data_IF_746365009026
#
_entry.id   IF_746365009026
#
_cell.length_a   1.000
_cell.length_b   1.000
_cell.length_c   1.000
_cell.angle_alpha   90.00
_cell.angle_beta   90.00
_cell.angle_gamma   90.00
#
_symmetry.space_group_name_H-M   'P 1'
#
loop_
_entity.id
_entity.type
_entity.pdbx_description
1 polymer ?
#
# COMPACT_ATOMS: atom_id res chain seq x y z
N UNK A 1 12.71 2.82 -14.00
CA UNK A 1 11.73 3.03 -13.76
C UNK A 1 12.34 3.20 -12.29
N UNK A 2 11.71 3.55 -10.87
CA UNK A 2 11.33 3.20 -9.53
C UNK A 2 9.74 3.15 -9.17
N UNK A 3 9.84 2.07 -8.06
CA UNK A 3 8.12 1.55 -7.28
C UNK A 3 7.37 2.67 -7.00
N UNK A 4 8.12 3.59 -6.86
CA UNK A 4 7.37 4.71 -6.19
C UNK A 4 6.72 5.54 -7.78
N UNK A 5 7.21 5.24 -9.05
CA UNK A 5 6.34 5.80 -10.42
C UNK A 5 4.77 5.11 -10.36
N UNK A 6 5.09 3.91 -10.36
CA UNK A 6 3.51 2.85 -10.14
C UNK A 6 2.41 3.44 -9.19
N UNK A 7 2.79 4.59 -8.57
CA UNK A 7 1.35 5.36 -7.38
C UNK A 7 1.05 6.49 -7.46
N UNK A 8 1.78 6.63 -8.86
CA UNK A 8 0.89 8.30 -9.29
C UNK A 8 -0.17 8.03 -9.31
N UNK A 9 -0.75 7.33 -10.16
CA UNK A 9 -2.01 7.44 -10.33
C UNK A 9 -3.12 6.33 -8.91
N UNK A 10 -3.70 7.25 -8.67
CA UNK A 10 -4.66 6.77 -7.15
C UNK A 10 -5.51 5.78 -7.88
N UNK A 11 -5.90 4.79 -6.83
CA UNK A 11 -7.46 4.14 -7.30
C UNK A 11 -8.48 5.32 -7.21
N UNK A 12 -9.38 4.79 -7.83
CA UNK A 12 -10.78 5.69 -7.97
C UNK A 12 -11.40 5.76 -6.69
N UNK A 13 -11.37 4.38 -5.64
CA UNK A 13 -11.99 3.88 -4.88
C UNK A 13 -11.25 3.33 -3.65
N UNK A 14 -11.54 3.61 -2.10
CA UNK A 14 -10.69 3.73 -1.10
C UNK A 14 -11.50 2.75 -0.18
N UNK A 15 -10.85 1.50 0.81
CA UNK A 15 -11.77 0.95 1.71
C UNK A 15 -11.91 2.05 2.89
N UNK A 16 -11.02 2.51 3.64
CA UNK A 16 -11.30 3.79 4.50
C UNK A 16 -10.28 4.71 4.51
N UNK A 17 -10.86 6.25 4.91
CA UNK A 17 -10.48 7.37 4.86
C UNK A 17 -8.96 7.23 4.74
N UNK A 18 -8.05 6.41 5.66
CA UNK A 18 -6.80 6.52 5.86
C UNK A 18 -6.10 5.66 5.35
N UNK A 19 -6.52 4.67 4.36
CA UNK A 19 -5.65 4.31 3.01
C UNK A 19 -4.93 5.14 1.83
N UNK A 20 -5.53 6.00 1.68
CA UNK A 20 -4.91 7.46 1.14
C UNK A 20 -3.59 7.56 1.83
N UNK A 21 -3.31 7.41 2.95
CA UNK A 21 -1.98 8.14 3.75
C UNK A 21 -1.07 7.03 3.66
N UNK A 22 -1.35 5.42 3.78
CA UNK A 22 -0.92 4.51 3.67
C UNK A 22 -0.52 4.28 2.36
N UNK A 23 -0.79 4.49 1.36
CA UNK A 23 -0.60 4.76 -0.50
C UNK A 23 0.73 5.62 -0.32
N UNK A 24 0.38 6.69 0.28
CA UNK A 24 1.64 8.04 0.34
C UNK A 24 2.83 7.71 0.99
N UNK A 25 2.73 6.99 2.48
CA UNK A 25 3.54 6.58 2.96
C UNK A 25 4.60 4.85 2.17
N UNK A 26 4.01 4.26 1.51
CA UNK A 26 4.38 3.01 0.55
C UNK A 26 5.21 3.88 -0.34
N UNK A 27 5.04 4.96 -1.25
CA UNK A 27 5.02 5.53 -2.26
C UNK A 27 6.56 5.89 -2.09
N UNK A 28 6.55 6.80 -0.73
CA UNK A 28 7.73 7.17 -0.28
C UNK A 28 9.13 6.66 0.28
N UNK A 29 8.42 5.26 0.46
CA UNK A 29 9.51 4.33 1.18
C UNK A 29 10.26 3.95 -0.18
N UNK A 30 9.41 3.50 -1.40
CA UNK A 30 9.80 2.90 -2.93
C UNK A 30 10.26 3.63 -3.49
N UNK A 31 10.15 4.62 -3.26
CA UNK A 31 11.22 5.92 -4.05
C UNK A 31 12.73 5.77 -4.05
N UNK A 32 13.07 4.93 -3.58
CA UNK A 32 14.78 4.79 -4.18
C UNK A 32 14.87 3.06 -4.76
N UNK A 33 13.69 2.50 -4.43
CA UNK A 33 13.76 0.83 -5.11
C UNK A 33 13.22 0.93 -6.39
N UNK A 34 14.65 0.75 -7.03
CA UNK A 34 14.16 -0.08 -8.84
C UNK A 34 13.07 -0.88 -9.40
N UNK A 35 12.27 -0.62 -9.93
CA UNK A 35 11.56 -1.77 -10.58
C UNK A 35 11.99 -3.27 -11.08
N UNK A 36 11.48 -4.21 -9.91
CA UNK A 36 12.60 -5.50 -10.41
C UNK A 36 11.81 -5.98 -11.64
N UNK A 37 12.21 -7.53 -11.39
CA UNK A 37 12.69 -8.17 -13.57
C UNK A 37 11.11 -8.58 -13.54
N UNK A 38 10.37 -9.13 -11.86
CA UNK A 38 9.14 -9.74 -12.32
C UNK A 38 7.72 -9.31 -11.30
N UNK A 39 6.38 -9.20 -11.45
CA UNK A 39 5.70 -8.99 -10.71
C UNK A 39 5.62 -9.78 -9.37
N UNK A 40 6.06 -10.55 -9.42
CA UNK A 40 6.15 -11.60 -7.63
C UNK A 40 7.17 -11.16 -6.63
N UNK A 41 8.48 -10.23 -7.13
CA UNK A 41 9.30 -9.74 -6.83
C UNK A 41 8.36 -8.16 -5.89
N UNK A 42 7.60 -7.62 -7.14
CA UNK A 42 7.24 -6.36 -7.01
C UNK A 42 6.41 -6.62 -5.91
N UNK A 43 5.34 -7.65 -6.13
CA UNK A 43 4.29 -8.28 -4.77
C UNK A 43 5.05 -8.08 -3.29
N UNK A 44 6.43 -9.28 -3.30
CA UNK A 44 6.89 -9.31 -1.83
C UNK A 44 7.38 -8.07 -1.87
N UNK A 45 8.27 -6.79 -2.36
CA UNK A 45 8.78 -5.76 -1.65
C UNK A 45 7.46 -5.17 -1.23
N UNK A 46 6.42 -4.81 -1.98
CA UNK A 46 5.41 -3.76 -1.74
C UNK A 46 4.55 -4.63 -0.10
N UNK A 47 4.52 -5.97 0.20
CA UNK A 47 3.45 -6.91 0.84
C UNK A 47 5.03 -6.84 2.17
N UNK A 48 5.74 -6.83 2.00
CA UNK A 48 7.03 -6.15 3.12
C UNK A 48 6.85 -5.21 3.30
N UNK A 49 7.10 -3.96 2.61
CA UNK A 49 6.69 -2.37 3.26
C UNK A 49 5.41 -1.95 3.72
N UNK A 50 4.57 -2.75 3.54
CA UNK A 50 2.78 -2.66 4.01
C UNK A 50 3.01 -3.33 5.33
N UNK A 51 3.80 -4.70 5.21
CA UNK A 51 3.84 -4.91 7.22
C UNK A 51 4.74 -3.98 8.06
N UNK A 52 5.86 -3.45 7.22
CA UNK A 52 6.76 -2.51 8.29
C UNK A 52 6.10 -1.33 8.01
N UNK A 53 5.35 -0.45 7.79
CA UNK A 53 4.42 0.45 7.79
C UNK A 53 3.30 0.04 8.84
N UNK A 54 2.83 -0.65 8.87
CA UNK A 54 0.88 -0.84 9.30
C UNK A 54 1.33 -1.99 10.73
N UNK A 55 2.64 -2.39 11.07
CA UNK A 55 2.82 -3.66 11.58
C UNK A 55 2.19 -4.82 11.71
N UNK A 56 1.44 -4.93 10.57
CA UNK A 56 0.23 -6.34 10.25
C UNK A 56 0.66 -6.65 8.65
N UNK A 57 1.11 -8.44 9.21
CA UNK A 57 1.31 -8.97 7.46
C UNK A 57 0.11 -8.45 6.70
N UNK A 58 -0.12 -8.57 5.50
CA UNK A 58 -1.07 -8.20 4.33
C UNK A 58 -1.99 -9.36 4.73
N UNK A 59 -1.84 -10.70 5.23
CA UNK A 59 -2.82 -12.10 5.78
C UNK A 59 -3.71 -11.45 7.02
N UNK A 60 -3.47 -10.20 7.20
CA UNK A 60 -4.52 -9.88 8.35
C UNK A 60 -6.13 -9.25 7.68
N UNK A 61 -6.79 -10.18 8.43
CA UNK A 61 -7.79 -9.66 7.76
C UNK A 61 -9.09 -8.86 8.32
N UNK A 62 -8.89 -8.52 9.40
CA UNK A 62 -9.67 -7.29 10.07
C UNK A 62 -9.13 -5.98 10.30
N UNK A 63 -9.90 -5.27 10.59
CA UNK A 63 -9.55 -4.21 10.43
C UNK A 63 -8.89 -3.12 11.71
N UNK A 64 -7.87 -2.53 11.47
CA UNK A 64 -7.02 -1.87 12.90
C UNK A 64 -6.56 -0.59 12.27
N UNK A 65 -6.10 0.06 13.79
CA UNK A 65 -5.81 1.07 13.44
C UNK A 65 -4.56 1.67 13.60
N UNK A 66 -3.93 2.95 12.71
CA UNK A 66 -2.69 2.87 12.45
C UNK A 66 -2.81 4.60 13.19
N UNK A 67 -2.50 4.97 14.75
CA UNK A 67 -2.46 5.39 15.50
C UNK A 67 -1.91 6.92 14.41
N UNK A 68 -0.85 6.79 13.80
CA UNK A 68 0.17 8.21 12.98
C UNK A 68 -0.71 8.72 12.13
N UNK A 69 -2.01 8.00 11.51
CA UNK A 69 -2.65 8.00 10.39
C UNK A 69 -4.06 9.14 11.25
N UNK A 70 -3.84 9.05 12.68
CA UNK A 70 -5.53 9.45 12.90
C UNK A 70 -4.75 11.31 12.82
N UNK A 71 -5.78 12.11 12.00
CA UNK A 71 -5.99 13.61 12.21
C UNK A 71 -7.27 13.90 12.87
N UNK A 72 -7.94 13.58 13.67
CA UNK A 72 -8.88 13.98 14.50
C UNK A 72 -10.50 13.06 13.97
N UNK A 73 -11.18 12.62 14.85
CA UNK A 73 -12.22 12.44 14.86
C UNK A 73 -12.64 10.33 15.33
N UNK A 74 -13.61 10.11 15.27
CA UNK A 74 -14.28 9.01 15.68
C UNK A 74 -13.88 7.77 14.79
N UNK A 75 -13.67 7.87 13.62
CA UNK A 75 -13.07 6.78 12.36
C UNK A 75 -11.45 7.52 11.78
N UNK A 76 -10.69 8.24 12.49
CA UNK A 76 -9.15 8.20 12.04
C UNK A 76 -8.54 7.43 12.06
N UNK A 77 -7.68 6.85 11.20
CA UNK A 77 -6.34 5.93 11.25
C UNK A 77 -6.84 4.20 10.80
N UNK A 78 -7.84 4.25 10.32
CA UNK A 78 -8.35 2.62 10.03
C UNK A 78 -8.02 2.42 8.70
N UNK A 79 -7.11 1.21 8.99
CA UNK A 79 -6.67 0.93 7.81
C UNK A 79 -7.65 -0.09 7.05
N UNK A 80 -7.90 -0.45 5.93
CA UNK A 80 -8.73 -1.65 5.22
C UNK A 80 -7.92 -2.88 4.71
N UNK A 81 -8.00 -4.09 5.31
CA UNK A 81 -6.91 -5.02 4.85
C UNK A 81 -7.78 -5.48 3.54
N UNK A 82 -8.89 -5.66 3.05
CA UNK A 82 -9.46 -6.36 2.31
C UNK A 82 -8.98 -5.35 0.95
N UNK A 83 -9.43 -3.80 0.73
CA UNK A 83 -8.94 -3.55 0.12
C UNK A 83 -7.28 -3.84 -0.15
N UNK A 84 -6.42 -3.61 0.80
CA UNK A 84 -4.82 -3.86 0.12
C UNK A 84 -4.72 -5.07 -0.73
N UNK A 85 -5.72 -6.30 0.00
CA UNK A 85 -5.36 -7.47 0.07
C UNK A 85 -6.20 -7.52 -1.48
N UNK A 86 -7.18 -7.35 -1.79
CA UNK A 86 -8.14 -7.46 -2.98
C UNK A 86 -8.37 -6.54 -4.18
N UNK A 87 -7.18 -4.92 -3.83
CA UNK A 87 -7.57 -3.98 -4.83
C UNK A 87 -6.11 -3.66 -5.17
N UNK A 88 -5.83 -2.97 -3.66
CA UNK A 88 -4.70 -1.62 -3.37
C UNK A 88 -3.27 -2.84 -4.52
N UNK A 89 -2.53 -3.75 -3.53
CA UNK A 89 -1.21 -4.12 -3.91
C UNK A 89 -1.85 -5.28 -5.66
N UNK A 90 -3.05 -5.95 -5.63
CA UNK A 90 -3.16 -6.34 -7.46
C UNK A 90 -3.13 -4.82 -8.25
N UNK A 91 -3.81 -4.24 -7.73
CA UNK A 91 -3.55 -2.72 -8.75
C UNK A 91 -1.59 -2.53 -9.25
N UNK A 92 -1.38 -2.36 -7.86
CA UNK A 92 0.19 -2.21 -7.87
C UNK A 92 1.23 -2.76 -8.94
N UNK A 93 0.95 -4.18 -8.78
CA UNK A 93 1.32 -5.55 -9.54
C UNK A 93 1.09 -5.27 -11.02
N UNK A 94 -0.05 -5.00 -11.43
CA UNK A 94 -1.02 -5.15 -12.35
C UNK A 94 -0.05 -3.41 -13.43
N UNK A 95 0.22 -2.92 -12.70
CA UNK A 95 1.22 -1.63 -13.27
C UNK A 95 2.88 -1.97 -13.50
N UNK A 96 3.11 -3.39 -12.77
CA UNK A 96 4.31 -3.97 -12.85
C UNK A 96 4.73 -3.75 -14.72
N UNK A 97 6.12 -3.37 -14.85
CA UNK A 97 6.75 -2.89 -16.48
C UNK A 97 8.13 -3.71 -16.31
N UNK A 98 8.77 -4.72 -16.59
CA UNK A 98 9.75 -5.03 -16.63
C UNK A 98 10.76 -3.89 -17.48
N UNK A 99 12.19 -4.08 -16.69
CA UNK A 99 13.19 -2.38 -16.75
C UNK A 99 13.69 -3.11 -18.07
#
# INVERSE_FOLDING_TARGET
>A
MKISEIFADEPTQWGFRSDPYLWCELKERLDKIDMPDTPEQLKSIIEKEYEVATGHSINHREHFIVERFMHGGLSSGGISPEFWHDCGIPLLVKRHVAP
#
